data_IF_160476050839
#
_entry.id   IF_160476050839
#
_cell.length_a   1.000
_cell.length_b   1.000
_cell.length_c   1.000
_cell.angle_alpha   90.00
_cell.angle_beta   90.00
_cell.angle_gamma   90.00
#
_symmetry.space_group_name_H-M   'P 1'
#
loop_
_entity.id
_entity.type
_entity.pdbx_description
1 polymer ?
#
# COMPACT_ATOMS: atom_id res chain seq x y z
N UNK A 1 -0.09 70.55 1.76
CA UNK A 1 -0.42 69.68 0.67
C UNK A 1 0.24 68.65 0.57
N UNK A 2 -0.02 67.66 1.14
CA UNK A 2 0.28 65.92 0.98
C UNK A 2 1.81 65.92 0.05
N UNK A 3 2.90 64.87 0.25
CA UNK A 3 2.72 63.54 0.89
C UNK A 3 4.14 63.41 1.17
N UNK A 4 4.21 62.63 2.81
CA UNK A 4 4.79 61.10 2.45
C UNK A 4 5.73 60.85 2.13
N UNK A 5 6.77 60.12 2.00
CA UNK A 5 7.39 58.87 2.70
C UNK A 5 8.49 58.27 3.63
N UNK A 6 8.02 57.44 4.52
CA UNK A 6 8.58 56.44 5.32
C UNK A 6 9.93 55.82 4.86
N UNK A 7 11.14 55.70 5.30
CA UNK A 7 12.06 55.23 5.07
C UNK A 7 11.72 54.36 6.46
N UNK A 8 11.34 52.76 5.61
CA UNK A 8 11.29 51.66 6.26
C UNK A 8 12.90 50.97 5.70
N UNK A 9 13.21 50.68 7.03
CA UNK A 9 14.74 50.14 6.83
C UNK A 9 14.03 48.64 6.73
N UNK A 10 13.84 47.77 5.58
CA UNK A 10 14.02 46.31 5.14
C UNK A 10 15.03 45.67 6.04
N UNK A 11 14.88 45.06 6.75
CA UNK A 11 16.11 43.74 7.58
C UNK A 11 15.46 43.25 6.62
N UNK A 12 16.58 42.76 5.44
CA UNK A 12 16.91 41.62 5.11
C UNK A 12 17.92 40.89 6.04
N UNK A 13 16.89 40.11 6.46
CA UNK A 13 17.21 38.82 7.45
C UNK A 13 18.40 37.79 6.24
N UNK A 14 19.62 38.43 5.98
CA UNK A 14 20.71 37.24 5.45
C UNK A 14 21.32 36.07 6.64
N UNK A 15 20.27 35.04 5.92
CA UNK A 15 20.40 33.97 7.10
C UNK A 15 21.70 33.53 7.10
N UNK A 16 23.06 33.94 7.81
CA UNK A 16 23.96 33.53 7.93
C UNK A 16 23.88 31.96 7.98
N UNK A 17 24.52 31.41 6.93
CA UNK A 17 24.97 30.18 6.35
C UNK A 17 26.47 29.80 7.08
N UNK A 18 26.43 29.88 8.86
CA UNK A 18 27.68 29.55 9.01
C UNK A 18 28.24 28.38 8.95
N UNK A 19 29.38 27.88 8.89
CA UNK A 19 30.08 26.12 8.67
C UNK A 19 29.32 25.69 9.58
N UNK A 20 29.16 26.13 10.53
CA UNK A 20 28.54 25.14 11.77
C UNK A 20 26.96 24.96 12.07
N UNK A 21 26.43 26.02 11.60
CA UNK A 21 24.79 25.46 11.10
C UNK A 21 25.08 24.88 10.02
N UNK A 22 25.92 24.27 9.03
CA UNK A 22 25.91 23.39 7.59
C UNK A 22 26.40 22.40 8.39
N UNK A 23 27.29 22.39 9.38
CA UNK A 23 27.91 20.91 10.21
C UNK A 23 26.81 20.44 11.18
N UNK A 24 25.83 20.95 11.46
CA UNK A 24 24.89 20.34 12.56
C UNK A 24 23.82 19.97 11.61
N UNK A 25 23.57 20.88 10.74
CA UNK A 25 22.61 20.15 9.80
C UNK A 25 22.91 18.28 9.40
N UNK A 26 24.18 18.78 9.37
CA UNK A 26 24.82 17.74 8.16
C UNK A 26 25.06 16.37 9.34
N UNK A 27 25.59 16.60 10.41
CA UNK A 27 25.49 15.81 11.20
C UNK A 27 24.23 15.35 12.13
N UNK A 28 22.98 16.27 12.17
CA UNK A 28 21.83 15.47 12.48
C UNK A 28 21.54 14.31 11.49
N UNK A 29 21.34 15.29 9.88
CA UNK A 29 20.80 13.98 9.20
C UNK A 29 21.45 12.98 8.18
N UNK A 30 22.97 13.10 9.22
CA UNK A 30 23.86 11.91 9.16
C UNK A 30 24.33 11.55 7.11
N UNK A 31 24.14 13.10 6.50
CA UNK A 31 24.65 13.44 5.72
C UNK A 31 25.69 12.77 5.41
N UNK A 32 25.86 12.20 4.12
CA UNK A 32 27.32 11.47 3.36
C UNK A 32 28.15 12.32 2.87
N UNK A 33 29.28 11.94 3.15
CA UNK A 33 30.67 12.87 2.26
C UNK A 33 31.01 14.32 3.07
N UNK A 34 30.01 14.63 3.94
CA UNK A 34 29.74 15.81 4.89
C UNK A 34 30.81 15.54 6.45
N UNK A 35 31.66 16.30 6.84
CA UNK A 35 32.57 16.34 8.12
C UNK A 35 31.48 15.82 9.29
N UNK A 36 30.39 16.59 9.36
CA UNK A 36 28.78 16.34 9.92
C UNK A 36 28.27 14.73 10.13
N UNK A 37 28.10 14.35 9.12
CA UNK A 37 28.34 12.83 8.54
C UNK A 37 28.71 11.80 9.00
N UNK A 38 30.09 12.35 8.45
CA UNK A 38 31.38 11.11 9.35
C UNK A 38 31.19 11.07 10.80
N UNK A 39 31.07 12.40 11.01
CA UNK A 39 31.08 12.37 13.14
C UNK A 39 29.84 11.89 13.27
N UNK A 40 28.69 11.59 12.88
CA UNK A 40 26.99 11.37 13.16
C UNK A 40 27.65 9.22 13.19
N UNK A 41 28.46 9.01 11.81
CA UNK A 41 28.44 7.95 11.61
C UNK A 41 29.61 7.01 13.05
N UNK A 42 30.65 8.33 13.23
CA UNK A 42 31.86 7.27 14.36
C UNK A 42 30.87 7.30 15.47
N UNK A 43 30.29 7.91 15.77
CA UNK A 43 29.56 8.16 17.01
C UNK A 43 28.41 6.86 17.39
N UNK A 44 28.30 6.58 16.33
CA UNK A 44 27.67 5.23 15.90
C UNK A 44 27.69 4.15 15.65
N UNK A 45 28.79 3.33 16.29
CA UNK A 45 29.82 2.16 16.14
C UNK A 45 29.19 1.02 15.75
N UNK A 46 28.25 0.90 15.71
CA UNK A 46 27.04 -0.30 16.21
C UNK A 46 26.26 -0.17 14.52
N UNK A 47 26.10 -1.40 13.90
CA UNK A 47 25.18 -1.60 12.88
C UNK A 47 23.31 -0.92 12.84
N UNK A 48 22.91 -0.05 12.07
CA UNK A 48 21.74 0.29 12.35
C UNK A 48 20.95 -0.10 10.55
N UNK A 49 19.86 -0.12 10.77
CA UNK A 49 18.50 -0.79 9.63
C UNK A 49 18.89 0.59 8.74
N UNK A 50 19.59 0.43 7.41
CA UNK A 50 19.40 1.68 6.79
C UNK A 50 18.29 0.94 5.63
N UNK A 51 17.49 1.90 5.25
CA UNK A 51 15.54 1.58 4.74
C UNK A 51 16.15 1.90 3.21
N UNK A 52 17.38 3.22 3.11
CA UNK A 52 17.80 2.97 1.71
C UNK A 52 18.48 1.53 1.26
N UNK A 53 18.61 0.99 1.59
CA UNK A 53 19.28 -0.59 1.34
C UNK A 53 18.85 -1.70 1.65
N UNK A 54 17.62 -1.41 2.27
CA UNK A 54 16.68 -2.56 1.80
C UNK A 54 16.27 -3.19 0.68
N UNK A 55 15.75 -4.11 0.48
CA UNK A 55 15.68 -4.90 -0.66
C UNK A 55 14.20 -5.32 -0.42
N UNK A 56 13.16 -5.27 -1.53
CA UNK A 56 11.80 -6.59 -1.81
C UNK A 56 12.17 -6.98 -3.04
N UNK A 57 12.29 -8.67 -2.52
CA UNK A 57 12.44 -9.50 -3.65
C UNK A 57 10.59 -10.22 -3.97
N UNK A 58 10.44 -10.22 -5.27
CA UNK A 58 9.27 -10.75 -5.84
C UNK A 58 9.23 -11.37 -6.80
N UNK A 59 8.58 -12.87 -7.02
CA UNK A 59 8.51 -13.09 -8.65
C UNK A 59 7.49 -12.38 -9.78
N UNK A 60 7.55 -11.69 -10.72
CA UNK A 60 6.77 -10.74 -11.52
C UNK A 60 5.52 -12.16 -12.29
N UNK A 61 5.96 -12.84 -11.73
CA UNK A 61 4.96 -14.28 -12.66
C UNK A 61 3.92 -14.24 -11.92
N UNK A 62 4.37 -14.67 -10.61
CA UNK A 62 3.19 -14.72 -9.67
C UNK A 62 2.18 -13.35 -9.46
N UNK A 63 2.36 -12.45 -9.48
CA UNK A 63 1.48 -11.43 -9.68
C UNK A 63 0.25 -11.56 -10.43
N UNK A 64 -0.78 -12.18 -10.17
CA UNK A 64 -2.30 -12.39 -10.64
C UNK A 64 -3.48 -11.94 -9.81
N UNK A 65 -4.38 -11.30 -10.38
CA UNK A 65 -5.48 -11.40 -9.34
C UNK A 65 -6.08 -12.54 -9.02
N UNK A 66 -6.31 -12.54 -7.62
CA UNK A 66 -6.81 -13.49 -6.78
C UNK A 66 -6.03 -14.66 -6.57
N UNK A 67 -4.63 -14.59 -6.90
CA UNK A 67 -4.11 -15.39 -6.68
C UNK A 67 -2.74 -15.03 -5.19
N UNK A 68 -2.58 -15.82 -4.29
CA UNK A 68 -1.94 -15.44 -3.45
C UNK A 68 -0.43 -15.63 -3.56
N UNK A 69 0.65 -13.97 -3.48
CA UNK A 69 1.51 -14.11 -3.84
C UNK A 69 2.48 -13.36 -2.50
N UNK A 70 3.54 -13.70 -2.54
CA UNK A 70 4.58 -13.92 -1.56
C UNK A 70 5.52 -13.02 -1.94
N UNK A 71 6.01 -11.51 -1.40
CA UNK A 71 6.93 -10.73 -1.19
C UNK A 71 7.94 -11.38 -0.60
N UNK A 72 9.49 -11.19 -0.67
CA UNK A 72 10.19 -10.92 0.85
C UNK A 72 10.76 -9.70 1.12
N UNK A 73 10.14 -9.22 2.03
CA UNK A 73 11.38 -8.09 2.37
C UNK A 73 12.63 -8.99 2.91
N UNK A 74 14.23 -7.92 2.80
CA UNK A 74 15.33 -8.41 3.22
C UNK A 74 15.94 -6.97 4.35
N UNK A 75 15.43 -6.78 5.23
CA UNK A 75 16.44 -5.56 6.06
C UNK A 75 18.06 -5.97 5.84
N UNK A 76 18.51 -4.56 5.60
CA UNK A 76 19.92 -4.34 5.53
C UNK A 76 20.79 -3.43 6.49
N UNK A 77 21.94 -3.25 7.06
CA UNK A 77 22.38 -2.49 7.36
C UNK A 77 22.93 -1.07 6.86
N UNK A 78 23.94 -0.69 7.16
CA UNK A 78 24.55 1.09 6.24
C UNK A 78 25.86 0.11 5.56
N UNK A 79 25.89 -0.87 5.80
CA UNK A 79 27.34 -1.72 5.11
C UNK A 79 26.14 -2.63 3.89
N UNK A 80 25.09 -2.75 3.84
CA UNK A 80 24.58 -3.37 3.24
C UNK A 80 24.65 -5.15 3.39
N UNK A 81 24.70 -5.35 4.94
CA UNK A 81 24.80 -7.01 5.52
C UNK A 81 23.36 -7.34 6.09
N UNK A 82 22.88 -8.69 5.70
CA UNK A 82 21.48 -8.80 6.18
C UNK A 82 21.66 -8.44 8.00
N UNK A 83 20.56 -7.31 8.29
CA UNK A 83 20.52 -7.47 9.74
C UNK A 83 19.23 -8.14 10.46
N UNK A 84 19.03 -8.36 11.56
CA UNK A 84 17.71 -8.73 12.19
C UNK A 84 17.60 -7.54 13.21
N UNK A 85 16.32 -6.97 13.89
CA UNK A 85 16.27 -5.69 14.97
C UNK A 85 14.90 -6.90 15.50
N UNK A 86 15.02 -6.99 16.87
CA UNK A 86 13.87 -7.63 17.33
C UNK A 86 12.91 -6.55 17.68
N UNK A 87 11.68 -7.25 17.42
CA UNK A 87 10.79 -5.69 17.11
C UNK A 87 10.40 -4.97 16.42
N UNK A 88 11.58 -5.39 15.25
CA UNK A 88 11.04 -4.17 14.09
C UNK A 88 9.86 -4.15 13.47
N UNK A 89 9.40 -3.00 13.43
CA UNK A 89 7.89 -3.14 12.47
C UNK A 89 8.16 -2.74 10.90
N UNK A 90 7.81 -3.81 10.56
CA UNK A 90 7.44 -3.83 8.81
C UNK A 90 6.04 -3.65 8.73
N UNK A 91 5.42 -2.13 7.87
CA UNK A 91 4.51 -2.49 7.42
C UNK A 91 4.69 -2.47 5.48
N UNK A 92 3.37 -2.71 5.03
CA UNK A 92 3.29 -3.05 3.36
C UNK A 92 1.98 -2.64 3.12
N UNK A 93 2.02 -2.32 1.99
CA UNK A 93 0.75 -1.95 1.12
C UNK A 93 1.25 -1.65 -0.44
N UNK A 94 0.17 -2.17 -1.05
CA UNK A 94 -0.01 -1.98 -2.37
C UNK A 94 -0.73 -1.04 -2.91
N UNK A 95 -0.34 0.05 -3.72
CA UNK A 95 -1.39 1.23 -4.05
C UNK A 95 -1.26 1.38 -5.88
N UNK A 96 -2.75 1.74 -5.57
CA UNK A 96 -2.77 1.48 -7.51
C UNK A 96 -2.24 3.01 -7.81
N UNK A 97 -2.19 2.53 -9.09
CA UNK A 97 -0.92 3.95 -10.16
C UNK A 97 -1.78 3.37 -11.55
N UNK A 98 -1.62 4.66 -11.86
CA UNK A 98 -1.69 4.29 -13.44
C UNK A 98 -0.89 4.28 -14.58
N UNK A 99 -1.16 3.54 -15.76
CA UNK A 99 0.18 3.06 -16.19
C UNK A 99 0.87 4.04 -16.88
N UNK A 100 0.85 5.64 -16.42
CA UNK A 100 1.39 6.52 -17.13
C UNK A 100 2.40 6.55 -15.48
N UNK A 101 1.93 6.93 -14.56
CA UNK A 101 3.07 6.73 -13.64
C UNK A 101 3.87 5.45 -13.33
N UNK A 102 3.98 4.27 -13.99
CA UNK A 102 4.53 3.13 -14.20
C UNK A 102 6.17 3.54 -14.78
N UNK A 103 6.17 4.59 -15.63
CA UNK A 103 7.50 5.19 -16.01
C UNK A 103 8.30 5.20 -17.38
N UNK A 104 6.90 3.70 -18.30
CA UNK A 104 6.80 3.19 -19.69
C UNK A 104 7.04 5.10 -20.20
N UNK A 105 8.16 5.71 -20.80
CA UNK A 105 7.67 6.52 -21.88
C UNK A 105 8.12 6.27 -23.49
N UNK A 106 7.44 5.10 -23.76
CA UNK A 106 7.90 3.97 -25.25
C UNK A 106 6.78 2.99 -25.25
N UNK A 107 5.42 3.38 -24.65
CA UNK A 107 4.25 2.62 -25.10
C UNK A 107 3.36 3.43 -25.23
N UNK A 108 3.76 4.73 -26.22
CA UNK A 108 2.21 5.39 -26.75
C UNK A 108 0.88 4.45 -27.49
N UNK A 109 0.72 3.26 -26.90
CA UNK A 109 -0.32 2.66 -27.52
C UNK A 109 -1.15 1.43 -26.51
N UNK A 110 -1.73 1.88 -25.55
CA UNK A 110 -2.63 0.78 -24.74
C UNK A 110 -3.52 1.92 -23.93
N UNK A 111 -4.76 1.49 -25.28
CA UNK A 111 -5.87 1.78 -25.02
C UNK A 111 -6.66 2.80 -23.33
N UNK A 112 -6.22 3.98 -23.63
CA UNK A 112 -7.24 4.86 -23.27
C UNK A 112 -8.48 3.94 -23.59
N UNK A 113 -10.02 4.46 -23.42
CA UNK A 113 -10.80 4.86 -24.55
C UNK A 113 -10.66 5.07 -25.91
N UNK A 114 -10.84 4.45 -26.69
CA UNK A 114 -10.45 4.98 -27.87
C UNK A 114 -10.41 6.53 -28.45
N UNK A 115 -8.91 6.96 -29.20
CA UNK A 115 -8.73 8.89 -29.29
C UNK A 115 -10.62 8.90 -29.27
N UNK A 116 -10.97 9.87 -28.50
CA UNK A 116 -12.40 10.11 -28.47
C UNK A 116 -13.03 10.49 -29.73
N UNK A 117 -13.54 9.75 -30.85
CA UNK A 117 -13.77 10.21 -31.93
C UNK A 117 -14.74 11.23 -31.64
N UNK A 118 -15.17 12.54 -32.43
CA UNK A 118 -15.66 13.75 -32.71
C UNK A 118 -16.95 13.21 -32.24
N UNK A 119 -17.77 11.85 -32.20
CA UNK A 119 -18.90 11.69 -32.03
C UNK A 119 -19.12 10.33 -30.93
N UNK A 120 -17.88 10.54 -29.74
CA UNK A 120 -18.48 9.32 -29.11
C UNK A 120 -18.90 9.94 -27.67
N UNK A 121 -19.27 11.22 -27.67
CA UNK A 121 -20.86 11.85 -27.41
C UNK A 121 -21.39 12.74 -27.97
N UNK A 122 -22.04 11.83 -28.89
CA UNK A 122 -23.16 12.78 -30.43
C UNK A 122 -22.55 14.21 -30.70
N UNK A 123 -20.98 14.07 -30.50
CA UNK A 123 -20.71 15.28 -30.89
C UNK A 123 -20.92 16.77 -29.37
N UNK A 124 -20.65 16.52 -28.39
CA UNK A 124 -20.80 17.07 -27.43
C UNK A 124 -19.42 17.15 -26.49
N UNK A 125 -19.29 18.04 -25.85
CA UNK A 125 -17.63 18.27 -24.99
C UNK A 125 -17.37 17.07 -24.11
N UNK A 126 -16.53 16.66 -23.37
CA UNK A 126 -16.00 16.01 -22.53
C UNK A 126 -17.02 16.05 -21.53
N UNK A 127 -17.74 15.69 -20.80
CA UNK A 127 -18.48 15.67 -19.40
C UNK A 127 -17.50 16.34 -18.43
N UNK A 128 -18.06 17.20 -17.35
CA UNK A 128 -16.77 17.24 -16.06
C UNK A 128 -16.87 16.67 -15.18
N UNK A 129 -15.73 16.02 -14.40
CA UNK A 129 -15.86 14.89 -13.60
C UNK A 129 -15.37 15.98 -12.21
N UNK A 130 -15.48 17.48 -12.22
CA UNK A 130 -14.94 18.31 -11.46
C UNK A 130 -16.54 18.68 -10.60
N UNK A 131 -17.35 18.75 -10.83
CA UNK A 131 -18.85 19.10 -10.32
C UNK A 131 -19.65 17.97 -9.73
N UNK A 132 -19.23 18.47 -8.06
CA UNK A 132 -20.32 17.58 -7.48
C UNK A 132 -21.46 17.16 -7.34
N UNK A 133 -22.49 16.19 -6.62
CA UNK A 133 -23.31 15.55 -7.29
C UNK A 133 -24.36 16.60 -6.55
N UNK A 134 -25.50 17.55 -6.92
CA UNK A 134 -26.73 17.89 -6.27
C UNK A 134 -27.89 17.92 -6.58
N UNK A 135 -28.86 17.90 -5.76
CA UNK A 135 -30.48 17.94 -5.97
C UNK A 135 -30.78 18.31 -6.60
N UNK A 136 -31.35 18.41 -8.06
CA UNK A 136 -31.85 19.34 -8.90
C UNK A 136 -33.46 19.76 -8.33
N UNK A 137 -33.75 20.85 -8.22
CA UNK A 137 -35.45 21.56 -8.18
C UNK A 137 -35.45 21.96 -9.07
N UNK A 138 -36.41 21.16 -9.63
CA UNK A 138 -37.48 21.22 -11.25
C UNK A 138 -38.90 21.63 -10.92
N UNK A 139 -39.61 22.72 -11.07
CA UNK A 139 -41.05 22.54 -10.18
C UNK A 139 -41.46 22.27 -9.09
N UNK A 140 -41.14 22.54 -8.40
CA UNK A 140 -41.10 21.98 -6.61
C UNK A 140 -40.95 20.64 -6.62
N UNK A 141 -40.29 19.99 -7.55
CA UNK A 141 -39.87 18.42 -7.87
C UNK A 141 -38.25 18.50 -7.18
N UNK A 142 -38.16 17.60 -6.50
CA UNK A 142 -36.56 17.32 -6.07
C UNK A 142 -36.19 15.98 -7.40
N UNK A 143 -35.53 16.59 -8.01
CA UNK A 143 -34.73 15.35 -8.78
C UNK A 143 -33.73 14.59 -8.38
N UNK A 144 -33.41 13.35 -8.24
CA UNK A 144 -32.57 12.72 -7.91
C UNK A 144 -31.23 11.99 -9.00
N UNK A 145 -31.24 12.28 -10.26
CA UNK A 145 -30.86 11.86 -11.35
C UNK A 145 -29.78 12.97 -11.87
N UNK A 146 -28.44 12.19 -11.48
CA UNK A 146 -27.47 13.52 -12.52
C UNK A 146 -27.73 13.78 -13.87
N UNK A 147 -28.36 13.37 -14.57
CA UNK A 147 -28.67 13.87 -15.56
C UNK A 147 -29.58 14.80 -16.00
N UNK A 148 -30.40 15.15 -14.66
CA UNK A 148 -31.17 16.36 -14.06
C UNK A 148 -30.48 17.79 -14.00
N UNK A 149 -29.18 17.32 -13.80
CA UNK A 149 -28.00 18.43 -13.17
C UNK A 149 -27.74 19.22 -14.57
N UNK A 150 -27.27 20.56 -14.36
CA UNK A 150 -27.51 21.37 -15.69
C UNK A 150 -26.12 21.02 -16.40
N UNK A 151 -25.51 20.46 -15.46
CA UNK A 151 -23.94 20.21 -16.10
C UNK A 151 -23.47 19.02 -16.92
N UNK A 152 -24.95 18.14 -16.89
CA UNK A 152 -24.64 16.81 -17.45
C UNK A 152 -26.51 16.35 -18.47
N UNK A 153 -27.26 17.53 -18.12
CA UNK A 153 -28.31 17.33 -18.84
C UNK A 153 -28.50 17.21 -20.49
N UNK A 154 -27.24 16.98 -21.17
CA UNK A 154 -26.74 16.67 -22.80
C UNK A 154 -26.41 15.55 -22.78
N UNK A 155 -26.09 14.54 -21.58
CA UNK A 155 -25.30 13.23 -21.58
C UNK A 155 -26.48 12.25 -21.14
N UNK A 156 -26.72 11.17 -22.03
CA UNK A 156 -27.12 10.33 -21.15
C UNK A 156 -26.15 9.31 -20.26
N UNK A 157 -27.32 8.59 -19.04
CA UNK A 157 -26.35 7.92 -18.15
C UNK A 157 -25.56 6.90 -18.68
N UNK A 158 -25.27 6.53 -19.96
CA UNK A 158 -24.27 5.62 -20.45
C UNK A 158 -23.02 6.73 -20.71
N UNK A 159 -23.39 7.51 -21.38
CA UNK A 159 -21.95 8.09 -21.59
C UNK A 159 -21.54 9.09 -20.36
N UNK A 160 -22.16 9.07 -19.18
CA UNK A 160 -21.93 9.41 -18.29
C UNK A 160 -21.12 8.35 -17.29
N UNK A 161 -21.42 7.16 -17.64
CA UNK A 161 -20.84 6.32 -16.92
C UNK A 161 -19.58 5.78 -17.63
N UNK A 162 -19.46 5.80 -19.15
CA UNK A 162 -18.58 5.61 -19.84
C UNK A 162 -17.24 6.40 -19.29
N UNK A 163 -17.72 7.53 -18.92
CA UNK A 163 -16.44 8.60 -18.14
C UNK A 163 -15.93 8.41 -16.58
N UNK A 164 -17.26 7.72 -16.15
CA UNK A 164 -17.26 7.62 -14.90
C UNK A 164 -15.99 6.72 -14.23
N UNK A 165 -14.46 6.98 -14.14
CA UNK A 165 -13.70 6.04 -13.68
C UNK A 165 -14.20 4.68 -12.92
N UNK A 166 -14.05 3.39 -13.74
CA UNK A 166 -14.38 2.15 -13.14
C UNK A 166 -13.23 2.00 -12.29
N UNK A 167 -14.14 1.71 -10.89
CA UNK A 167 -13.63 1.66 -9.40
C UNK A 167 -12.89 2.21 -9.31
N UNK A 168 -12.18 2.96 -8.43
CA UNK A 168 -10.76 3.66 -7.95
C UNK A 168 -10.32 2.75 -7.41
N UNK A 169 -9.26 1.92 -7.58
CA UNK A 169 -8.92 0.91 -7.01
C UNK A 169 -8.50 0.90 -5.77
N UNK A 170 -8.97 0.43 -4.56
CA UNK A 170 -8.67 0.39 -3.28
C UNK A 170 -6.92 0.48 -3.21
N UNK A 171 -6.55 1.45 -1.95
CA UNK A 171 -5.32 0.51 -1.04
C UNK A 171 -5.17 -0.66 -0.56
N UNK A 172 -4.33 -1.43 -0.80
CA UNK A 172 -4.30 -2.53 -0.22
C UNK A 172 -3.17 -2.96 0.60
N UNK A 173 -3.60 -3.33 2.29
CA UNK A 173 -3.00 -3.53 3.17
C UNK A 173 -2.23 -5.12 3.11
N UNK A 174 -1.11 -5.07 3.44
CA UNK A 174 -0.88 -6.79 3.03
C UNK A 174 -0.55 -7.16 4.58
N UNK A 175 -0.30 -8.91 4.58
CA UNK A 175 0.09 -9.44 5.73
C UNK A 175 1.63 -9.79 6.16
N UNK A 176 2.24 -9.10 6.77
CA UNK A 176 3.69 -9.00 6.91
C UNK A 176 4.25 -9.90 8.39
N UNK A 177 4.78 -10.97 7.69
CA UNK A 177 5.36 -12.01 9.02
C UNK A 177 6.96 -12.02 9.03
N UNK A 178 7.51 -11.71 9.75
CA UNK A 178 8.98 -11.65 10.33
C UNK A 178 9.38 -13.42 10.86
N UNK A 179 10.56 -13.68 10.18
CA UNK A 179 11.39 -14.84 9.90
C UNK A 179 12.25 -14.94 11.23
N UNK A 180 12.67 -13.79 11.92
CA UNK A 180 13.99 -13.98 13.07
C UNK A 180 15.20 -13.76 12.41
N UNK A 181 15.21 -13.97 10.78
CA UNK A 181 16.42 -13.97 10.66
C UNK A 181 16.88 -12.33 9.62
N UNK A 182 16.02 -11.20 9.82
CA UNK A 182 16.08 -10.09 8.78
C UNK A 182 15.77 -10.46 8.02
N UNK A 183 14.73 -11.49 7.41
CA UNK A 183 13.79 -11.00 6.15
C UNK A 183 12.26 -11.75 6.44
N UNK A 184 11.27 -10.77 5.79
CA UNK A 184 10.27 -10.68 6.07
C UNK A 184 9.28 -11.51 5.35
N UNK A 185 8.37 -11.81 5.42
CA UNK A 185 7.10 -12.52 4.31
C UNK A 185 5.69 -11.46 3.77
N UNK A 186 5.95 -11.09 3.09
CA UNK A 186 4.60 -9.94 2.78
C UNK A 186 3.58 -11.17 1.65
N UNK A 187 2.59 -11.25 2.23
CA UNK A 187 1.73 -11.92 1.47
C UNK A 187 0.54 -10.95 0.90
N UNK A 188 0.16 -11.07 0.12
CA UNK A 188 -0.86 -10.33 -0.87
C UNK A 188 -1.32 -11.24 -1.81
N UNK A 189 -3.13 -10.79 -1.66
CA UNK A 189 -3.69 -11.14 -2.95
C UNK A 189 -4.32 -10.21 -4.08
N UNK A 190 -3.72 -9.62 -4.79
CA UNK A 190 -4.61 -8.83 -5.64
C UNK A 190 -6.00 -8.52 -5.90
N UNK A 191 -6.71 -7.79 -5.57
CA UNK A 191 -8.09 -7.68 -5.47
C UNK A 191 -8.21 -7.18 -6.78
N UNK A 192 -7.54 -6.84 -7.65
CA UNK A 192 -7.88 -6.56 -9.08
C UNK A 192 -6.56 -6.08 -10.18
N UNK A 193 -6.82 -6.45 -11.50
CA UNK A 193 -5.40 -6.55 -12.26
C UNK A 193 -5.19 -4.44 -12.10
N UNK A 194 -4.09 -4.54 -12.79
CA UNK A 194 -3.31 -3.38 -12.95
C UNK A 194 -1.95 -2.83 -12.56
N UNK A 195 -1.64 -1.57 -12.75
CA UNK A 195 0.24 -1.34 -11.81
C UNK A 195 -0.38 -0.39 -10.46
N UNK A 196 0.30 -1.31 -9.91
CA UNK A 196 0.83 -1.14 -8.31
C UNK A 196 2.05 -0.36 -7.99
N UNK A 197 2.25 0.46 -6.93
CA UNK A 197 3.48 0.67 -6.57
C UNK A 197 3.33 0.08 -5.24
N UNK A 198 4.19 -0.68 -4.93
CA UNK A 198 4.41 -1.62 -3.47
C UNK A 198 5.18 -0.66 -2.38
N UNK A 199 4.75 0.15 -1.60
CA UNK A 199 5.15 0.52 -0.23
C UNK A 199 5.58 0.07 0.74
N UNK A 200 6.58 0.12 1.02
CA UNK A 200 7.18 -1.05 2.56
C UNK A 200 7.69 0.10 3.37
N UNK A 201 7.56 0.11 4.50
CA UNK A 201 7.80 1.25 5.33
C UNK A 201 8.12 0.19 6.95
N UNK A 202 9.64 0.73 7.26
CA UNK A 202 10.78 0.07 8.57
C UNK A 202 10.43 1.05 9.23
N UNK A 203 9.84 0.82 10.74
CA UNK A 203 9.35 1.95 11.64
C UNK A 203 9.13 3.09 11.17
N UNK A 204 8.09 3.30 10.56
CA UNK A 204 7.73 4.59 9.67
C UNK A 204 8.18 5.12 8.87
N UNK A 205 9.50 5.06 8.59
CA UNK A 205 9.67 5.09 7.12
C UNK A 205 10.23 4.69 5.93
N UNK A 206 9.76 4.62 4.83
CA UNK A 206 9.46 4.35 3.81
C UNK A 206 11.12 3.77 3.36
N UNK A 207 11.17 2.56 2.58
CA UNK A 207 12.35 2.44 1.93
C UNK A 207 11.96 3.41 0.62
N UNK A 208 13.57 3.77 0.22
CA UNK A 208 13.67 4.60 -1.07
C UNK A 208 13.20 3.87 -2.49
N UNK A 209 13.51 2.85 -2.54
CA UNK A 209 13.37 1.77 -3.85
C UNK A 209 11.58 1.80 -3.89
N UNK A 210 10.89 2.46 -5.13
CA UNK A 210 9.82 2.54 -5.21
C UNK A 210 9.41 1.12 -6.17
N UNK A 211 8.70 0.24 -6.25
CA UNK A 211 8.57 -1.41 -6.75
C UNK A 211 7.28 -0.90 -7.53
N UNK A 212 7.46 -0.52 -8.73
CA UNK A 212 6.45 -0.91 -9.76
C UNK A 212 5.91 -2.10 -10.32
N UNK A 213 4.96 -2.73 -9.82
CA UNK A 213 4.64 -4.25 -10.69
C UNK A 213 2.89 -3.64 -11.28
N UNK A 214 2.90 -4.86 -12.57
CA UNK A 214 1.64 -5.20 -13.23
C UNK A 214 0.93 -6.51 -12.73
N UNK A 215 -0.08 -6.24 -12.17
CA UNK A 215 -0.76 -7.26 -11.39
C UNK A 215 -1.58 -7.74 -13.29
N UNK A 216 -1.60 -8.85 -13.43
CA UNK A 216 -2.12 -9.65 -14.56
C UNK A 216 -3.46 -10.43 -14.21
N UNK A 217 -4.52 -10.25 -15.63
CA UNK A 217 -5.56 -11.33 -15.38
C UNK A 217 -4.69 -12.62 -14.82
N UNK A 218 -5.61 -13.60 -14.61
CA UNK A 218 -5.69 -15.17 -14.17
C UNK A 218 -6.46 -15.52 -15.53
N UNK A 219 -5.61 -16.31 -16.31
CA UNK A 219 -6.07 -17.71 -17.22
C UNK A 219 -6.87 -17.83 -16.60
N UNK A 220 -8.43 -18.41 -17.32
CA UNK A 220 -9.64 -19.14 -17.31
C UNK A 220 -8.95 -20.46 -17.18
N UNK A 221 -9.52 -21.07 -15.88
CA UNK A 221 -9.59 -22.51 -15.93
C UNK A 221 -7.90 -22.85 -14.77
N UNK A 222 -7.30 -21.84 -14.22
CA UNK A 222 -5.87 -22.26 -13.92
C UNK A 222 -6.25 -22.07 -11.97
N UNK A 223 -6.17 -23.07 -11.47
CA UNK A 223 -5.94 -22.93 -9.69
C UNK A 223 -4.93 -22.16 -9.30
N UNK A 224 -4.90 -21.64 -8.41
CA UNK A 224 -3.60 -20.63 -7.91
C UNK A 224 -2.52 -21.77 -7.34
N UNK A 225 -1.60 -21.28 -7.40
CA UNK A 225 -0.21 -22.29 -7.52
C UNK A 225 -0.12 -22.53 -6.17
N UNK A 226 -0.52 -23.61 -5.67
CA UNK A 226 -0.10 -24.01 -3.94
C UNK A 226 0.80 -23.70 -3.72
N UNK A 227 1.23 -22.29 -3.20
CA UNK A 227 2.37 -22.50 -2.71
C UNK A 227 3.05 -22.99 -1.73
N UNK A 228 4.11 -23.76 -2.37
CA UNK A 228 4.96 -24.74 -1.69
C UNK A 228 5.68 -23.81 -0.70
N UNK A 229 4.64 -23.28 0.81
CA UNK A 229 5.65 -22.76 1.68
C UNK A 229 6.74 -23.31 1.88
N UNK A 230 7.66 -22.75 1.97
CA UNK A 230 9.38 -22.77 2.02
C UNK A 230 9.13 -24.18 2.71
N UNK A 231 9.66 -25.21 2.52
CA UNK A 231 9.93 -26.53 3.46
C UNK A 231 9.44 -26.32 4.74
N UNK A 232 8.20 -26.97 4.92
CA UNK A 232 8.20 -27.74 5.98
C UNK A 232 9.31 -27.92 6.64
N UNK A 233 9.59 -27.24 8.07
CA UNK A 233 10.32 -28.02 8.76
C UNK A 233 9.68 -29.19 9.36
N UNK A 234 10.17 -30.78 9.62
CA UNK A 234 9.84 -31.47 9.23
C UNK A 234 8.08 -31.38 10.17
N UNK A 235 7.54 -31.63 9.21
CA UNK A 235 5.42 -31.16 9.99
C UNK A 235 5.79 -31.97 11.45
N UNK A 236 6.00 -31.27 12.34
CA UNK A 236 5.94 -31.53 14.21
C UNK A 236 4.34 -32.21 14.00
N UNK A 237 4.39 -33.34 14.42
CA UNK A 237 2.37 -34.09 14.04
C UNK A 237 1.63 -33.72 14.33
N UNK A 238 0.77 -33.45 13.64
CA UNK A 238 -0.47 -32.53 14.07
C UNK A 238 -1.43 -33.48 14.95
N UNK A 239 -1.38 -33.15 16.16
CA UNK A 239 -2.22 -34.22 17.14
C UNK A 239 -3.60 -33.61 17.12
N UNK A 240 -4.19 -34.64 17.02
CA UNK A 240 -5.96 -35.07 17.18
C UNK A 240 -6.37 -35.21 18.50
N UNK A 241 -6.99 -34.36 19.28
CA UNK A 241 -7.87 -34.60 20.11
C UNK A 241 -9.56 -34.19 20.33
N UNK A 242 -9.95 -35.63 20.73
CA UNK A 242 -11.07 -35.64 20.73
C UNK A 242 -11.82 -34.40 21.79
N UNK A 243 -13.03 -33.78 21.78
CA UNK A 243 -13.46 -33.13 22.98
C UNK A 243 -14.12 -33.83 23.96
N UNK A 244 -13.92 -34.51 24.43
CA UNK A 244 -15.02 -35.50 25.37
C UNK A 244 -15.60 -34.64 26.51
N UNK A 245 -16.73 -34.34 26.77
CA UNK A 245 -17.44 -33.97 28.10
C UNK A 245 -19.29 -34.22 28.40
N UNK A 246 -19.84 -34.05 29.11
CA UNK A 246 -20.96 -34.57 29.72
C UNK A 246 -21.54 -33.12 29.97
N UNK A 247 -22.47 -32.92 29.44
CA UNK A 247 -23.78 -31.95 29.57
C UNK A 247 -22.36 -30.53 29.05
N UNK A 248 -22.46 -30.14 28.00
CA UNK A 248 -21.51 -29.30 27.93
C UNK A 248 -22.50 -28.83 26.60
N UNK A 249 -22.16 -27.81 26.29
CA UNK A 249 -22.48 -27.18 24.68
C UNK A 249 -21.69 -27.00 23.62
N UNK A 250 -20.52 -27.35 23.80
CA UNK A 250 -19.04 -27.42 23.18
C UNK A 250 -17.94 -26.64 23.62
N UNK A 251 -16.91 -26.56 23.09
CA UNK A 251 -15.67 -25.70 23.38
C UNK A 251 -15.68 -24.48 22.69
N UNK A 252 -15.60 -23.32 23.30
CA UNK A 252 -15.64 -22.07 22.58
C UNK A 252 -14.64 -21.87 22.39
N UNK A 253 -14.28 -21.61 20.98
CA UNK A 253 -12.29 -20.88 20.76
C UNK A 253 -12.70 -19.13 20.37
N UNK A 254 -11.99 -18.48 20.52
CA UNK A 254 -11.98 -17.23 21.18
C UNK A 254 -10.80 -16.63 20.50
N UNK A 255 -10.60 -15.45 19.37
CA UNK A 255 -10.02 -14.40 18.69
C UNK A 255 -8.54 -14.43 20.33
N UNK A 256 -8.56 -13.88 21.43
CA UNK A 256 -7.67 -13.67 22.43
C UNK A 256 -8.75 -14.40 23.58
N UNK A 257 -7.20 -14.66 24.64
CA UNK A 257 -7.36 -15.25 25.83
C UNK A 257 -8.00 -14.44 26.83
N UNK A 258 -9.28 -14.01 26.77
CA UNK A 258 -9.96 -13.29 27.17
C UNK A 258 -11.42 -13.52 26.81
N UNK A 259 -12.43 -13.65 28.02
CA UNK A 259 -13.67 -13.96 27.77
C UNK A 259 -14.94 -12.98 27.36
N UNK A 260 -14.55 -11.82 26.98
CA UNK A 260 -14.63 -11.09 26.10
C UNK A 260 -14.76 -10.79 25.16
N UNK A 261 -13.37 -11.28 24.28
CA UNK A 261 -13.02 -11.47 23.19
C UNK A 261 -14.46 -12.63 22.25
N UNK A 262 -14.50 -11.69 20.92
CA UNK A 262 -15.20 -12.24 20.03
C UNK A 262 -14.98 -13.75 20.25
N UNK A 263 -15.85 -14.49 20.21
CA UNK A 263 -16.15 -16.13 19.34
C UNK A 263 -16.41 -16.68 18.31
N UNK A 264 -14.89 -17.29 17.81
CA UNK A 264 -14.61 -17.25 16.17
C UNK A 264 -15.28 -18.68 16.23
N UNK A 265 -15.71 -19.66 17.02
CA UNK A 265 -15.80 -20.52 16.88
C UNK A 265 -16.50 -21.95 18.26
N UNK A 266 -17.32 -22.70 17.86
CA UNK A 266 -17.32 -23.35 18.62
C UNK A 266 -17.02 -25.47 18.40
N UNK A 267 -16.24 -26.07 19.24
CA UNK A 267 -16.01 -27.71 18.77
C UNK A 267 -17.15 -28.05 19.30
N UNK A 268 -18.52 -29.05 18.59
CA UNK A 268 -19.06 -29.94 19.67
C UNK A 268 -18.71 -30.58 20.69
N UNK A 269 -19.57 -31.32 21.39
CA UNK A 269 -18.68 -32.61 22.14
C UNK A 269 -18.84 -33.76 20.88
N UNK A 270 -17.48 -34.47 21.36
CA UNK A 270 -17.54 -35.76 20.24
C UNK A 270 -16.61 -35.05 18.96
N UNK A 271 -16.30 -33.82 18.89
CA UNK A 271 -15.90 -32.71 17.63
C UNK A 271 -14.07 -33.28 18.11
N UNK A 272 -13.51 -33.20 17.09
CA UNK A 272 -12.32 -33.70 16.64
C UNK A 272 -11.57 -32.60 16.93
N UNK A 273 -10.50 -31.55 17.17
CA UNK A 273 -9.72 -30.34 17.17
C UNK A 273 -8.19 -30.95 16.80
N UNK A 274 -7.72 -30.61 15.39
CA UNK A 274 -6.24 -30.69 14.93
C UNK A 274 -5.54 -29.77 15.24
N UNK A 275 -4.35 -29.55 16.15
CA UNK A 275 -3.47 -28.89 16.41
C UNK A 275 -1.89 -29.06 16.65
N UNK A 276 -1.21 -28.06 16.78
CA UNK A 276 0.56 -28.47 16.36
C UNK A 276 0.72 -27.55 17.64
N UNK A 277 1.62 -28.64 18.73
CA UNK A 277 2.41 -28.03 19.88
C UNK A 277 3.51 -26.56 18.43
N UNK A 278 3.28 -25.50 19.42
CA UNK A 278 4.59 -24.49 19.11
C UNK A 278 5.90 -25.08 20.06
#
# INVERSE_FOLDING_TARGET
>A
MTLWERSGDTVRHQICHSNERQFLRDLVQCVSGTSGGRLARWLQPDPYVDTARCSLLYAKEDLRQGWPAVLTVVTRDQYGDVVHVPYLKVDAKALPIDKRDAGDEYTRKVRRVSEPDEHTFGGQPYPSLDVPYEITIKDKTYCHAITMMKAYENYSFEELRYISPAVKRSSETMLVRPHGNGTYSVTWTPASVGWYSLVITIDGYNMDEMHKVEVKETPQGLIPPKQSTVRKQPNQPSRLRKFVAKKSAGLRIRAHPSLQSEQIGVVPVNGTISFIDE
#
